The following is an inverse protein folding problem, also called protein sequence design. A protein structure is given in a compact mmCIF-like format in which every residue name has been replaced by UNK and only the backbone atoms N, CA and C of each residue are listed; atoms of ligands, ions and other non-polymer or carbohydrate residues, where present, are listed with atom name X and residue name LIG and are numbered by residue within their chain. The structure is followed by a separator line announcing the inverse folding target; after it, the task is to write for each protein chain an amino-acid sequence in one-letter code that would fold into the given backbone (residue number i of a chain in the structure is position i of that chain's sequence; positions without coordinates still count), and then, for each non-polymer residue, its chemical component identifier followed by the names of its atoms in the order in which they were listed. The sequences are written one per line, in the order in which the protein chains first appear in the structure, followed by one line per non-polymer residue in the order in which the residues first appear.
data_IF_287753011417
#
_entry.id   IF_287753011417
#
_cell.length_a   1.000
_cell.length_b   1.000
_cell.length_c   1.000
_cell.angle_alpha   90.00
_cell.angle_beta   90.00
_cell.angle_gamma   90.00
#
_symmetry.space_group_name_H-M   'P 1'
#
loop_
_entity.id
_entity.type
_entity.pdbx_description
1 polymer ?
#
# COMPACT_ATOMS: atom_id res chain seq x y z
N UNK A 1 19.13 25.60 26.31
CA UNK A 1 18.00 25.83 25.20
C UNK A 1 17.95 24.55 25.01
N UNK A 2 16.96 23.95 25.17
CA UNK A 2 16.68 22.35 25.29
C UNK A 2 15.34 22.16 24.49
N UNK A 3 15.80 20.28 24.24
CA UNK A 3 14.62 19.99 22.99
C UNK A 3 13.73 19.01 24.40
N UNK A 4 12.32 19.09 24.66
CA UNK A 4 11.45 18.71 25.43
C UNK A 4 10.99 17.61 25.02
N UNK A 5 10.46 15.98 25.42
CA UNK A 5 10.19 15.17 24.87
C UNK A 5 9.45 14.82 26.29
N UNK A 6 7.81 14.64 26.32
CA UNK A 6 7.39 14.15 27.15
C UNK A 6 6.86 14.73 28.22
N UNK A 7 7.23 16.14 28.77
CA UNK A 7 7.68 17.18 29.52
C UNK A 7 9.08 17.02 30.22
N UNK A 8 10.08 16.35 30.00
CA UNK A 8 11.63 16.10 29.79
C UNK A 8 12.45 17.37 29.29
N UNK A 9 13.22 17.55 29.47
CA UNK A 9 14.08 18.26 28.60
C UNK A 9 16.10 17.55 28.84
N UNK A 10 15.84 18.16 27.87
CA UNK A 10 17.02 17.13 27.15
C UNK A 10 17.84 18.42 26.73
N UNK A 11 19.18 18.28 27.90
CA UNK A 11 20.54 19.69 28.08
C UNK A 11 21.23 19.46 27.41
N UNK A 12 22.04 20.30 27.15
CA UNK A 12 23.45 20.12 26.45
C UNK A 12 24.44 19.83 27.70
N UNK A 13 25.59 19.40 27.29
CA UNK A 13 26.85 18.95 28.52
C UNK A 13 27.06 19.98 29.14
N UNK A 14 27.18 21.47 28.48
CA UNK A 14 27.45 22.44 29.39
C UNK A 14 26.12 23.16 30.04
N UNK A 15 25.03 22.59 30.25
CA UNK A 15 24.31 23.24 31.10
C UNK A 15 24.08 22.82 32.17
N UNK A 16 24.95 22.29 33.36
CA UNK A 16 24.71 21.99 34.89
C UNK A 16 26.22 22.05 35.23
N UNK A 17 25.96 22.69 36.16
CA UNK A 17 27.23 22.88 37.33
C UNK A 17 28.26 21.95 37.45
N UNK A 18 29.78 22.10 37.42
CA UNK A 18 30.89 21.24 37.66
C UNK A 18 30.68 20.56 39.07
N UNK A 19 30.86 18.71 38.40
CA UNK A 19 31.13 18.15 39.44
C UNK A 19 32.39 17.34 38.50
N UNK A 20 33.43 16.87 39.45
CA UNK A 20 34.25 16.48 38.99
C UNK A 20 34.77 15.22 38.25
N UNK A 21 33.99 14.92 36.92
CA UNK A 21 34.25 13.08 36.90
C UNK A 21 34.30 13.42 35.56
N UNK A 22 34.93 12.54 34.23
CA UNK A 22 35.64 12.70 33.07
C UNK A 22 34.46 12.03 32.13
N UNK A 23 33.32 12.07 32.09
CA UNK A 23 32.18 11.57 31.84
C UNK A 23 31.22 12.73 32.05
N UNK A 24 30.42 13.97 31.46
CA UNK A 24 29.72 14.98 31.97
C UNK A 24 28.21 13.90 32.67
N UNK A 25 27.34 14.52 32.88
CA UNK A 25 26.12 14.20 33.05
C UNK A 25 25.19 14.34 31.64
N UNK A 26 25.29 15.75 30.94
CA UNK A 26 24.74 15.88 29.77
C UNK A 26 25.48 15.22 28.54
N UNK A 27 26.20 14.70 28.87
CA UNK A 27 26.93 13.26 27.24
C UNK A 27 25.62 11.88 27.67
N UNK A 28 25.85 11.70 28.96
CA UNK A 28 24.39 10.69 29.23
C UNK A 28 23.47 10.64 28.75
N UNK A 29 22.03 11.95 28.91
CA UNK A 29 21.38 12.10 28.31
C UNK A 29 20.87 11.96 27.15
N UNK A 30 21.80 12.62 26.42
CA UNK A 30 21.93 12.37 24.68
C UNK A 30 22.55 11.12 24.20
N UNK A 31 22.89 10.47 24.77
CA UNK A 31 23.35 9.34 24.48
C UNK A 31 22.27 8.41 24.99
N UNK A 32 21.90 8.34 26.01
CA UNK A 32 20.77 7.56 26.73
C UNK A 32 19.45 7.59 25.34
N UNK A 33 19.21 9.08 24.68
CA UNK A 33 18.06 9.75 24.15
C UNK A 33 18.59 8.94 22.80
N UNK A 34 19.45 9.33 22.47
CA UNK A 34 19.89 8.50 21.14
C UNK A 34 19.84 7.19 20.89
N UNK A 35 19.96 6.21 21.90
CA UNK A 35 19.43 5.02 21.94
C UNK A 35 18.30 4.81 22.11
N UNK A 36 17.46 5.34 22.75
CA UNK A 36 15.84 5.04 22.67
C UNK A 36 15.46 5.94 21.90
N UNK A 37 15.61 6.76 20.95
CA UNK A 37 15.64 7.39 19.37
C UNK A 37 16.01 6.10 18.26
N UNK A 38 17.03 5.53 18.59
CA UNK A 38 17.35 4.31 17.54
C UNK A 38 16.16 3.36 17.97
N UNK A 39 16.00 3.18 19.08
CA UNK A 39 15.25 1.74 19.13
C UNK A 39 13.84 1.83 19.22
N UNK A 40 13.43 3.15 18.94
CA UNK A 40 12.08 3.57 18.38
C UNK A 40 12.01 3.93 16.99
N UNK A 41 13.19 4.07 16.16
CA UNK A 41 13.01 4.16 14.58
C UNK A 41 13.34 3.04 14.25
N UNK A 42 13.88 1.73 14.85
CA UNK A 42 14.64 0.61 14.48
C UNK A 42 12.87 -0.14 14.77
N UNK A 43 12.50 0.03 15.99
CA UNK A 43 11.06 -0.72 15.83
C UNK A 43 10.26 -0.29 14.57
N UNK A 44 10.12 1.26 14.67
CA UNK A 44 9.78 1.18 13.52
C UNK A 44 9.79 1.32 11.71
N UNK A 45 11.14 0.34 11.90
CA UNK A 45 11.92 -0.10 10.60
C UNK A 45 12.46 0.25 9.73
N UNK A 46 13.45 1.56 10.18
CA UNK A 46 14.46 1.76 9.89
C UNK A 46 15.99 1.18 10.39
N UNK A 47 16.10 0.27 9.63
CA UNK A 47 17.29 -0.56 9.97
C UNK A 47 18.23 -0.32 9.02
N UNK A 48 18.47 0.08 8.28
CA UNK A 48 19.82 0.50 7.19
C UNK A 48 20.93 1.45 8.66
N UNK A 49 21.65 1.18 9.09
CA UNK A 49 22.66 1.88 9.94
C UNK A 49 23.12 3.14 9.25
N UNK A 50 23.13 3.53 7.85
CA UNK A 50 23.60 4.90 7.29
C UNK A 50 22.58 6.04 7.84
N UNK A 51 20.98 5.51 7.35
CA UNK A 51 20.31 6.15 7.95
C UNK A 51 19.70 6.50 9.08
N UNK A 52 19.79 5.17 10.29
CA UNK A 52 19.90 5.58 11.13
C UNK A 52 21.18 6.64 11.81
N UNK A 53 22.30 6.74 11.43
CA UNK A 53 23.28 7.55 11.57
C UNK A 53 23.39 8.81 11.19
N UNK A 54 23.07 9.28 10.13
CA UNK A 54 22.37 10.54 9.29
C UNK A 54 21.15 11.02 9.95
N UNK A 55 20.14 10.46 10.68
CA UNK A 55 18.92 10.69 11.39
C UNK A 55 19.67 10.87 13.25
N UNK A 56 20.31 9.88 13.76
CA UNK A 56 21.12 10.51 15.11
C UNK A 56 22.02 11.83 14.75
N UNK A 57 22.64 12.15 14.06
CA UNK A 57 23.43 13.77 13.38
C UNK A 57 22.03 14.52 13.49
N UNK A 58 21.07 14.41 12.95
CA UNK A 58 19.85 15.26 12.97
C UNK A 58 19.53 15.27 14.39
N UNK A 59 19.49 14.20 15.17
CA UNK A 59 18.93 14.26 16.70
C UNK A 59 19.66 15.36 17.84
N UNK A 60 21.24 14.65 17.27
CA UNK A 60 22.42 15.93 18.31
C UNK A 60 22.04 17.37 18.16
N UNK A 61 21.94 17.75 16.23
CA UNK A 61 21.80 18.78 16.18
C UNK A 61 20.35 19.67 16.45
N UNK A 62 19.47 18.70 16.56
CA UNK A 62 18.11 19.29 17.49
C UNK A 62 18.28 19.81 18.66
N UNK A 63 18.89 18.78 19.48
CA UNK A 63 19.97 19.27 20.85
C UNK A 63 20.36 19.90 21.12
N UNK A 64 21.28 20.42 19.57
CA UNK A 64 22.03 21.48 19.58
C UNK A 64 21.23 22.73 19.47
N UNK A 65 20.76 23.26 18.56
CA UNK A 65 19.49 23.92 17.86
C UNK A 65 19.32 25.42 18.83
N UNK A 66 19.49 26.06 18.49
CA UNK A 66 18.89 27.94 19.14
C UNK A 66 17.69 27.47 19.11
N UNK A 67 16.13 26.88 19.06
CA UNK A 67 15.18 27.26 18.81
C UNK A 67 14.67 25.73 19.82
N UNK A 68 13.46 26.20 20.72
CA UNK A 68 12.87 25.23 21.54
C UNK A 68 12.14 24.53 20.45
N UNK A 69 12.42 22.85 20.40
CA UNK A 69 11.67 22.04 20.04
C UNK A 69 10.81 20.99 21.05
N UNK A 70 9.38 20.96 20.99
CA UNK A 70 8.53 20.18 21.86
C UNK A 70 7.83 18.97 21.47
N UNK A 71 8.30 17.71 21.48
CA UNK A 71 7.60 16.41 21.01
C UNK A 71 7.10 15.92 22.11
N UNK A 72 5.49 15.11 22.18
CA UNK A 72 5.19 14.92 22.33
C UNK A 72 5.53 13.46 23.72
N UNK A 73 6.53 12.67 22.76
CA UNK A 73 7.14 11.34 23.48
C UNK A 73 8.43 10.95 22.45
N UNK A 74 9.13 10.11 22.82
CA UNK A 74 10.39 9.63 21.82
C UNK A 74 9.91 9.01 20.52
N UNK A 75 8.86 8.51 20.92
CA UNK A 75 7.71 7.78 19.20
C UNK A 75 7.01 8.86 18.50
N UNK A 76 6.76 10.20 19.19
CA UNK A 76 6.51 11.72 18.02
C UNK A 76 7.53 11.60 17.70
N UNK A 77 8.88 11.93 18.05
CA UNK A 77 10.56 12.77 18.03
C UNK A 77 10.48 11.48 16.93
N UNK A 78 10.73 10.46 16.97
CA UNK A 78 10.97 8.95 15.68
C UNK A 78 10.32 9.11 14.51
N UNK A 79 8.93 9.51 14.78
CA UNK A 79 8.12 9.76 13.85
C UNK A 79 8.30 10.77 12.61
N UNK A 80 8.93 11.81 13.19
CA UNK A 80 9.10 13.34 13.19
C UNK A 80 10.79 13.29 11.77
N UNK A 81 11.72 12.49 12.66
CA UNK A 81 13.04 12.10 11.53
C UNK A 81 12.92 11.55 10.68
N UNK A 82 11.62 10.20 11.10
CA UNK A 82 11.34 9.15 9.66
C UNK A 82 10.87 9.93 8.81
N UNK A 83 9.76 11.40 8.99
CA UNK A 83 9.44 11.76 7.78
C UNK A 83 10.59 12.61 7.39
N UNK A 84 11.32 13.27 7.56
CA UNK A 84 12.44 13.86 7.03
C UNK A 84 13.10 13.33 6.59
N UNK A 85 13.50 12.35 6.56
CA UNK A 85 14.23 11.22 6.04
C UNK A 85 14.09 10.67 4.74
N UNK A 86 12.57 10.64 4.96
CA UNK A 86 11.65 10.48 3.63
C UNK A 86 11.56 11.21 2.86
N UNK A 87 11.75 12.83 3.23
CA UNK A 87 11.79 13.68 1.80
C UNK A 87 12.96 14.29 1.42
N UNK A 88 14.04 13.64 2.01
CA UNK A 88 15.27 13.35 1.39
C UNK A 88 15.96 12.46 0.60
N UNK A 89 15.49 11.20 1.17
CA UNK A 89 15.59 9.67 0.29
C UNK A 89 14.48 8.66 -0.23
N UNK A 90 13.94 9.63 -1.34
CA UNK A 90 12.54 8.50 -1.80
C UNK A 90 12.76 7.47 -2.46
N UNK A 91 13.76 6.65 -2.07
CA UNK A 91 14.28 5.13 -2.04
C UNK A 91 13.90 4.54 -0.32
N UNK A 92 14.02 5.16 0.69
CA UNK A 92 13.73 5.11 1.64
C UNK A 92 12.05 5.17 1.82
N UNK A 93 11.39 3.44 1.89
CA UNK A 93 10.07 3.54 1.68
C UNK A 93 9.01 4.35 3.36
N UNK A 94 7.30 4.61 3.05
CA UNK A 94 6.96 5.07 3.84
C UNK A 94 6.65 3.86 5.11
N UNK A 95 6.50 4.65 6.55
CA UNK A 95 6.87 3.67 7.34
C UNK A 95 5.78 2.32 7.83
N UNK A 96 4.42 2.16 6.76
CA UNK A 96 3.52 1.25 6.52
C UNK A 96 4.45 0.43 5.62
N UNK A 97 5.05 0.13 5.25
CA UNK A 97 5.36 -0.23 3.90
C UNK A 97 6.74 -1.42 4.73
N UNK A 98 7.54 -0.64 5.76
CA UNK A 98 8.61 -1.03 6.05
C UNK A 98 8.59 -2.52 6.75
N UNK A 99 7.91 -2.90 7.58
CA UNK A 99 8.04 -4.57 7.93
C UNK A 99 7.62 -5.37 6.51
N UNK A 100 6.98 -4.91 5.54
CA UNK A 100 7.09 -6.07 4.43
C UNK A 100 7.92 -6.07 3.54
N UNK A 101 8.27 -4.80 2.91
CA UNK A 101 9.10 -4.57 1.72
C UNK A 101 10.55 -3.89 2.02
N UNK A 102 10.85 -4.05 3.29
CA UNK A 102 12.04 -3.60 3.79
C UNK A 102 13.32 -4.18 3.39
N UNK A 103 12.52 -5.81 2.92
CA UNK A 103 14.12 -6.63 2.77
C UNK A 103 14.23 -7.03 1.51
N UNK A 104 12.76 -6.69 0.54
CA UNK A 104 13.11 -6.21 -1.11
C UNK A 104 13.97 -5.06 -1.64
N UNK A 105 14.08 -3.98 -0.47
CA UNK A 105 14.37 -3.05 -1.13
C UNK A 105 16.23 -3.19 -1.21
N UNK A 106 16.57 -4.21 0.59
CA UNK A 106 17.56 -4.53 0.56
C UNK A 106 18.62 -5.35 -0.23
N UNK A 107 17.29 -6.29 -0.54
CA UNK A 107 17.65 -7.18 -1.48
C UNK A 107 17.79 -6.76 -2.93
N UNK A 108 16.94 -5.70 -3.26
CA UNK A 108 17.63 -4.63 -5.14
C UNK A 108 18.51 -3.93 -4.70
N UNK A 109 18.86 -3.30 -3.21
CA UNK A 109 20.28 -3.05 -2.63
C UNK A 109 21.42 -3.25 -3.50
N UNK A 110 21.47 -4.56 -2.92
CA UNK A 110 22.69 -5.44 -2.54
C UNK A 110 22.56 -6.53 -4.06
N UNK A 111 21.95 -5.84 -5.26
CA UNK A 111 22.44 -6.60 -6.44
C UNK A 111 21.64 -7.90 -6.40
N UNK A 112 20.53 -7.61 -5.88
CA UNK A 112 19.50 -9.22 -6.22
C UNK A 112 18.80 -8.86 -7.31
N UNK A 113 18.62 -10.35 -8.00
CA UNK A 113 18.20 -10.67 -9.05
C UNK A 113 16.67 -10.35 -9.05
N UNK A 114 16.08 -9.89 -10.28
CA UNK A 114 15.24 -9.76 -10.55
C UNK A 114 14.38 -11.42 -12.03
N UNK A 115 13.11 -11.88 -11.96
CA UNK A 115 12.71 -12.32 -13.21
C UNK A 115 11.91 -11.90 -13.36
N UNK A 116 11.91 -11.68 -14.61
CA UNK A 116 10.39 -11.03 -15.32
C UNK A 116 9.21 -11.92 -15.47
N UNK A 117 8.40 -11.48 -14.38
CA UNK A 117 7.14 -12.32 -14.64
C UNK A 117 5.63 -12.22 -15.21
N UNK A 118 5.44 -10.83 -15.73
CA UNK A 118 4.59 -10.16 -16.71
C UNK A 118 4.63 -9.22 -17.21
N UNK A 119 4.00 -8.73 -18.21
CA UNK A 119 4.58 -7.20 -19.16
C UNK A 119 2.85 -7.07 -19.40
N UNK A 120 2.18 -5.83 -18.55
CA UNK A 120 0.87 -5.56 -18.66
C UNK A 120 1.14 -4.46 -19.71
N UNK A 121 0.35 -3.74 -19.41
CA UNK A 121 0.01 -2.23 -20.38
C UNK A 121 1.21 -1.14 -20.40
N UNK A 122 0.63 -0.96 -18.93
CA UNK A 122 1.79 0.23 -18.22
C UNK A 122 3.31 -0.17 -18.08
N UNK A 123 3.09 -1.12 -17.20
CA UNK A 123 4.25 -1.83 -16.46
C UNK A 123 4.98 -3.44 -17.01
N UNK A 124 5.94 -3.48 -16.55
CA UNK A 124 6.76 -4.50 -16.06
C UNK A 124 6.50 -5.05 -15.24
N UNK A 125 6.24 -6.84 -14.93
CA UNK A 125 6.17 -6.89 -12.90
C UNK A 125 7.33 -7.90 -13.18
N UNK A 126 8.35 -7.61 -12.12
CA UNK A 126 9.01 -8.83 -12.19
C UNK A 126 8.97 -9.49 -10.53
N UNK A 127 9.81 -10.53 -10.51
CA UNK A 127 9.58 -11.24 -9.50
C UNK A 127 11.09 -11.04 -8.56
N UNK A 128 11.61 -11.03 -7.24
CA UNK A 128 12.56 -10.66 -7.08
C UNK A 128 12.78 -12.36 -6.42
N UNK A 129 13.67 -12.63 -6.71
CA UNK A 129 14.54 -14.15 -6.82
C UNK A 129 14.59 -14.48 -4.84
N UNK A 130 15.25 -13.80 -4.64
CA UNK A 130 15.39 -13.58 -2.96
C UNK A 130 14.32 -13.30 -1.70
N UNK A 131 12.87 -13.13 -2.53
CA UNK A 131 11.81 -12.75 -1.67
C UNK A 131 10.51 -13.02 -3.00
N UNK A 132 10.19 -14.63 -3.32
CA UNK A 132 9.27 -14.87 -4.46
C UNK A 132 7.99 -14.05 -4.17
N UNK A 133 7.74 -14.06 -2.43
CA UNK A 133 6.23 -13.19 -2.73
C UNK A 133 6.09 -12.21 -2.47
N UNK A 134 7.54 -11.26 -3.36
CA UNK A 134 7.50 -9.82 -3.58
C UNK A 134 7.41 -9.98 -5.18
N UNK A 135 6.66 -8.75 -5.38
CA UNK A 135 6.86 -8.41 -7.09
C UNK A 135 7.72 -6.77 -7.25
N UNK A 136 8.02 -6.73 -8.48
CA UNK A 136 8.45 -5.09 -8.46
C UNK A 136 7.78 -4.65 -9.82
N UNK A 137 7.22 -3.69 -9.40
CA UNK A 137 6.48 -3.68 -10.60
C UNK A 137 7.12 -2.01 -11.06
N UNK A 138 7.66 -2.22 -12.31
CA UNK A 138 8.27 -0.99 -13.04
C UNK A 138 7.70 -0.31 -14.17
N UNK A 139 7.71 0.73 -14.48
CA UNK A 139 7.12 1.56 -15.98
C UNK A 139 7.91 1.35 -17.24
N UNK A 140 7.12 0.88 -18.04
CA UNK A 140 7.71 0.41 -19.38
C UNK A 140 8.63 1.80 -19.49
N UNK A 141 7.99 2.33 -19.93
CA UNK A 141 8.92 3.71 -20.53
C UNK A 141 8.37 5.31 -20.20
N UNK A 142 9.25 6.36 -19.93
CA UNK A 142 9.01 7.34 -19.19
C UNK A 142 7.29 8.54 -19.65
N UNK A 143 6.79 7.23 -20.50
CA UNK A 143 5.04 8.36 -20.82
C UNK A 143 3.85 7.66 -19.52
N UNK A 144 4.76 6.66 -19.54
CA UNK A 144 3.98 5.61 -17.87
C UNK A 144 4.10 5.56 -16.87
N UNK A 145 5.18 6.55 -16.29
CA UNK A 145 5.68 6.55 -14.70
C UNK A 145 4.12 7.72 -13.97
N UNK A 146 3.76 8.29 -14.56
CA UNK A 146 2.24 9.13 -14.02
C UNK A 146 1.57 8.18 -13.55
N UNK A 147 0.69 7.03 -14.45
CA UNK A 147 -0.10 6.31 -14.67
C UNK A 147 0.66 5.63 -13.39
N UNK A 148 1.79 4.80 -13.68
CA UNK A 148 2.46 3.36 -12.55
C UNK A 148 2.23 4.47 -11.05
N UNK A 149 2.55 5.64 -10.59
CA UNK A 149 2.33 6.16 -9.61
C UNK A 149 1.19 6.56 -9.23
N UNK A 150 0.00 7.15 -10.36
CA UNK A 150 -1.22 6.89 -9.51
C UNK A 150 -1.63 5.94 -9.24
N UNK A 151 -1.63 5.13 -10.37
CA UNK A 151 -1.89 3.42 -9.77
C UNK A 151 -1.43 2.60 -8.10
N UNK A 152 0.07 3.28 -7.70
CA UNK A 152 0.37 2.80 -6.49
C UNK A 152 -0.51 3.35 -5.59
N UNK A 153 -0.68 5.10 -5.81
CA UNK A 153 -1.43 5.62 -4.96
C UNK A 153 -2.91 5.45 -4.83
N UNK A 154 -3.76 5.10 -5.78
CA UNK A 154 -4.90 4.99 -5.51
C UNK A 154 -5.20 3.56 -5.01
N UNK A 155 -4.15 2.45 -4.91
CA UNK A 155 -4.59 1.05 -4.38
C UNK A 155 -4.10 1.53 -2.67
N UNK A 156 -3.39 2.30 -2.27
CA UNK A 156 -3.17 3.00 -0.85
C UNK A 156 -4.85 3.43 -0.76
N UNK A 157 -4.91 4.46 -1.18
CA UNK A 157 -6.19 5.23 -1.03
C UNK A 157 -7.16 4.15 -1.04
N UNK A 158 -7.89 3.07 -1.89
CA UNK A 158 -8.76 2.21 -1.52
C UNK A 158 -9.06 1.92 0.05
N UNK A 159 -7.89 1.26 0.30
CA UNK A 159 -8.28 0.74 1.67
C UNK A 159 -8.21 1.80 2.91
N UNK A 160 -8.34 2.79 2.84
CA UNK A 160 -9.31 3.65 3.45
C UNK A 160 -10.64 3.78 3.48
N UNK A 161 -10.75 3.47 2.36
CA UNK A 161 -12.93 3.34 1.78
C UNK A 161 -13.33 2.14 1.88
N UNK A 162 -12.51 1.35 2.54
CA UNK A 162 -13.14 -0.08 3.06
C UNK A 162 -12.90 -1.03 1.74
N UNK A 163 -12.73 -0.33 0.52
CA UNK A 163 -12.15 -2.02 -0.57
C UNK A 163 -11.02 -2.08 -0.03
N UNK A 164 -10.57 -3.45 -0.49
CA UNK A 164 -9.73 -3.98 -0.37
C UNK A 164 -8.77 -4.18 -1.63
N UNK A 165 -7.31 -3.73 -1.60
CA UNK A 165 -6.26 -3.51 -2.81
C UNK A 165 -5.15 -4.09 -2.23
N UNK A 166 -4.27 -4.52 -3.11
CA UNK A 166 -3.39 -5.30 -2.98
C UNK A 166 -2.64 -4.10 -2.48
N UNK A 167 -1.73 -4.84 -1.25
CA UNK A 167 -0.81 -4.13 -0.83
C UNK A 167 0.48 -3.44 -2.07
N UNK A 168 0.83 -2.90 -1.45
CA UNK A 168 2.12 -2.09 -2.20
C UNK A 168 2.80 -1.28 -1.06
N UNK A 169 4.23 -0.97 -1.76
CA UNK A 169 5.15 -0.09 -1.30
C UNK A 169 4.96 1.53 -1.67
N UNK A 170 5.56 2.63 -1.20
CA UNK A 170 5.72 3.82 -1.72
C UNK A 170 6.16 3.80 -3.42
N UNK A 171 5.86 4.72 -3.99
CA UNK A 171 6.66 4.85 -5.67
C UNK A 171 7.93 5.55 -5.40
N UNK A 172 8.76 4.69 -6.05
CA UNK A 172 10.20 4.92 -6.31
C UNK A 172 10.76 4.83 -7.21
N UNK A 173 12.28 5.36 -7.65
CA UNK A 173 12.95 5.27 -8.81
C UNK A 173 13.40 4.49 -9.00
N UNK A 174 13.30 3.09 -9.80
CA UNK A 174 14.15 1.94 -10.41
C UNK A 174 14.53 2.22 -11.90
N UNK A 175 15.98 2.00 -11.95
CA UNK A 175 16.55 2.14 -13.29
C UNK A 175 16.22 3.49 -14.10
N UNK A 176 16.07 4.52 -13.63
CA UNK A 176 15.34 5.75 -14.09
C UNK A 176 14.13 6.13 -14.44
N UNK A 177 12.87 5.02 -14.03
CA UNK A 177 11.62 5.16 -14.16
C UNK A 177 10.84 4.68 -13.16
N UNK A 178 9.56 4.91 -12.96
CA UNK A 178 8.77 4.92 -11.58
C UNK A 178 8.37 3.70 -11.44
N UNK A 179 8.69 3.11 -9.93
CA UNK A 179 8.50 1.66 -9.44
C UNK A 179 7.47 1.65 -8.14
N UNK A 180 6.79 0.19 -8.04
CA UNK A 180 6.52 -0.43 -6.63
C UNK A 180 6.81 -1.33 -6.60
N UNK A 181 6.54 -1.54 -5.02
CA UNK A 181 6.61 -3.69 -4.55
C UNK A 181 5.19 -3.63 -4.63
N UNK A 182 4.63 -4.88 -4.70
CA UNK A 182 3.43 -5.59 -4.05
C UNK A 182 3.60 -6.64 -3.45
N UNK A 183 3.27 -7.20 -2.79
CA UNK A 183 2.40 -8.50 -1.91
C UNK A 183 1.83 -9.13 -2.63
N UNK A 184 2.35 -10.36 -3.26
CA UNK A 184 2.09 -11.91 -3.64
C UNK A 184 0.61 -12.50 -2.98
N UNK A 185 -0.41 -12.32 -3.48
CA UNK A 185 -1.51 -13.14 -2.49
C UNK A 185 -1.58 -14.50 -2.80
N UNK A 186 -1.49 -15.64 -2.28
CA UNK A 186 -1.22 -16.88 -2.33
C UNK A 186 -2.89 -17.61 -2.96
N UNK A 187 -1.96 -18.39 -4.23
CA UNK A 187 -3.67 -19.35 -4.78
C UNK A 187 -4.64 -18.24 -4.95
N UNK A 188 -4.57 -16.82 -5.58
CA UNK A 188 -5.04 -15.78 -6.27
C UNK A 188 -5.72 -16.39 -7.90
N UNK A 189 -6.41 -16.11 -7.79
CA UNK A 189 -6.77 -16.09 -8.94
C UNK A 189 -7.19 -14.47 -9.82
N UNK A 190 -6.58 -14.19 -10.91
CA UNK A 190 -7.14 -12.49 -11.57
C UNK A 190 -8.25 -13.01 -12.26
N UNK A 191 -9.37 -12.28 -12.37
CA UNK A 191 -10.89 -11.83 -12.86
C UNK A 191 -11.30 -10.59 -12.98
N UNK A 192 -12.06 -10.53 -13.91
CA UNK A 192 -12.37 -8.80 -14.27
C UNK A 192 -13.80 -8.78 -13.67
N UNK A 193 -14.14 -7.87 -12.54
CA UNK A 193 -15.45 -7.68 -12.53
C UNK A 193 -16.33 -7.28 -13.70
N UNK A 194 -15.39 -6.59 -14.24
CA UNK A 194 -16.67 -5.93 -15.44
C UNK A 194 -15.82 -6.03 -16.97
N UNK A 195 -16.66 -5.77 -17.66
CA UNK A 195 -16.56 -6.47 -19.29
C UNK A 195 -15.23 -5.05 -20.11
N UNK A 196 -14.85 -4.81 -18.95
CA UNK A 196 -13.90 -3.31 -19.65
C UNK A 196 -14.30 -2.66 -20.83
N UNK A 197 -13.27 -1.73 -21.33
CA UNK A 197 -13.62 -0.39 -22.09
C UNK A 197 -13.84 -0.62 -23.68
N UNK A 198 -13.23 -1.93 -23.95
CA UNK A 198 -13.34 -2.61 -25.02
C UNK A 198 -14.09 -3.62 -25.56
N UNK A 199 -14.84 -4.28 -24.59
CA UNK A 199 -15.52 -5.24 -24.38
C UNK A 199 -16.66 -4.69 -25.79
N UNK A 200 -17.04 -5.79 -26.79
CA UNK A 200 -17.86 -5.39 -27.71
C UNK A 200 -19.52 -6.33 -27.51
N UNK A 201 -19.33 -7.24 -26.25
CA UNK A 201 -20.16 -7.95 -26.34
C UNK A 201 -20.72 -7.52 -24.88
N UNK A 202 -22.04 -7.20 -24.12
CA UNK A 202 -22.62 -7.02 -23.09
C UNK A 202 -22.44 -7.69 -22.05
N UNK A 203 -21.73 -7.73 -20.84
CA UNK A 203 -21.52 -8.16 -19.43
C UNK A 203 -22.81 -9.27 -19.53
N UNK A 204 -22.53 -10.97 -19.13
CA UNK A 204 -23.98 -11.92 -18.90
C UNK A 204 -23.35 -12.19 -17.95
N UNK A 205 -23.64 -13.22 -17.42
CA UNK A 205 -23.27 -14.44 -16.37
C UNK A 205 -22.36 -15.66 -17.11
N UNK A 206 -22.71 -15.79 -18.32
CA UNK A 206 -21.73 -16.73 -19.23
C UNK A 206 -20.71 -16.52 -19.51
N UNK A 207 -20.35 -14.93 -19.52
CA UNK A 207 -18.95 -14.11 -20.31
C UNK A 207 -18.39 -13.40 -18.78
N UNK A 208 -18.95 -13.72 -17.63
CA UNK A 208 -18.26 -12.74 -16.35
C UNK A 208 -16.91 -13.37 -16.14
N UNK A 209 -16.20 -13.03 -16.13
CA UNK A 209 -15.08 -14.04 -15.74
C UNK A 209 -14.69 -14.08 -14.17
N UNK A 210 -15.10 -13.19 -13.38
CA UNK A 210 -15.34 -13.03 -12.12
C UNK A 210 -16.19 -14.19 -11.93
N UNK A 211 -17.27 -14.43 -12.48
CA UNK A 211 -18.29 -15.82 -12.09
C UNK A 211 -17.71 -16.72 -12.36
N UNK A 212 -16.79 -17.54 -13.52
CA UNK A 212 -15.88 -17.79 -13.84
C UNK A 212 -15.10 -18.25 -12.74
N UNK A 213 -14.06 -17.45 -12.47
CA UNK A 213 -13.11 -17.78 -11.57
C UNK A 213 -13.33 -18.00 -9.86
N UNK A 214 -14.88 -17.06 -9.49
CA UNK A 214 -15.47 -17.97 -8.26
C UNK A 214 -15.74 -19.63 -8.34
N UNK A 215 -15.97 -19.72 -9.02
CA UNK A 215 -16.30 -21.38 -9.70
C UNK A 215 -15.32 -22.68 -9.39
N UNK A 216 -14.46 -21.67 -10.28
CA UNK A 216 -12.87 -22.30 -10.36
C UNK A 216 -12.08 -22.83 -8.92
N UNK A 217 -12.31 -21.12 -8.09
CA UNK A 217 -12.12 -21.36 -6.64
C UNK A 217 -13.12 -22.24 -5.62
N UNK A 218 -14.08 -22.70 -5.93
CA UNK A 218 -15.15 -23.29 -4.98
C UNK A 218 -15.72 -22.28 -4.04
N UNK A 219 -15.58 -21.30 -4.36
CA UNK A 219 -16.43 -19.79 -3.44
C UNK A 219 -17.97 -20.06 -3.82
N UNK A 220 -18.50 -20.42 -4.49
CA UNK A 220 -19.46 -20.75 -4.88
C UNK A 220 -20.77 -21.71 -4.43
N UNK A 221 -19.88 -22.80 -3.52
CA UNK A 221 -20.13 -23.45 -2.79
C UNK A 221 -19.69 -23.95 -1.32
N UNK A 222 -19.05 -22.12 -1.34
CA UNK A 222 -19.10 -22.04 0.38
C UNK A 222 -19.60 -21.01 0.57
N UNK A 223 -20.27 -20.77 1.57
CA UNK A 223 -21.58 -19.39 2.25
C UNK A 223 -20.49 -18.47 2.93
N UNK A 224 -19.84 -19.30 3.43
CA UNK A 224 -18.44 -18.25 4.05
C UNK A 224 -18.10 -17.22 3.32
N UNK A 225 -17.25 -17.97 2.41
CA UNK A 225 -16.43 -17.05 1.39
C UNK A 225 -17.37 -16.73 0.60
N UNK A 226 -18.50 -16.86 0.17
CA UNK A 226 -19.24 -16.20 -0.79
C UNK A 226 -19.97 -15.23 -0.09
N UNK A 227 -19.92 -14.90 1.57
CA UNK A 227 -20.16 -13.91 1.99
C UNK A 227 -19.57 -12.70 1.99
N UNK A 228 -18.31 -13.27 2.03
CA UNK A 228 -16.73 -12.30 2.27
C UNK A 228 -16.99 -11.64 0.86
N UNK A 229 -17.14 -12.18 -0.15
CA UNK A 229 -17.11 -11.94 -1.57
C UNK A 229 -17.55 -10.99 -1.76
N UNK A 230 -19.17 -11.06 -1.60
CA UNK A 230 -20.17 -10.13 -1.42
C UNK A 230 -20.22 -9.12 -0.92
N UNK A 231 -19.77 -9.11 0.17
CA UNK A 231 -19.18 -7.98 1.33
C UNK A 231 -18.25 -7.09 0.62
N UNK A 232 -17.23 -7.33 -0.08
CA UNK A 232 -16.10 -7.05 -0.48
C UNK A 232 -16.67 -6.33 -2.32
N UNK A 233 -17.61 -6.97 -3.20
CA UNK A 233 -18.02 -6.82 -3.93
C UNK A 233 -19.04 -5.45 -3.48
N UNK A 234 -20.14 -5.10 -2.24
CA UNK A 234 -20.63 -3.89 -2.10
C UNK A 234 -19.51 -2.46 -1.54
N UNK A 235 -18.92 -2.84 -1.03
CA UNK A 235 -18.08 -2.29 -0.66
C UNK A 235 -17.02 -1.41 -2.23
N UNK A 236 -16.83 -2.37 -3.11
CA UNK A 236 -16.34 -1.90 -4.76
C UNK A 236 -17.65 -0.97 -4.98
N UNK A 237 -18.76 -1.57 -5.11
CA UNK A 237 -19.69 -0.75 -5.90
C UNK A 237 -20.30 0.67 -4.83
N UNK A 238 -20.42 1.23 -3.33
CA UNK A 238 -20.42 1.86 -2.75
C UNK A 238 -19.49 3.02 -3.21
N UNK A 239 -17.83 2.67 -3.73
CA UNK A 239 -16.77 3.24 -4.11
C UNK A 239 -16.56 4.10 -5.10
N UNK A 240 -17.70 3.12 -6.48
CA UNK A 240 -17.55 3.20 -7.18
C UNK A 240 -18.77 4.28 -7.56
N UNK A 241 -19.59 4.19 -7.19
CA UNK A 241 -21.11 5.09 -7.03
C UNK A 241 -20.35 6.50 -6.50
N UNK A 242 -19.76 6.28 -5.81
CA UNK A 242 -18.94 8.14 -4.69
C UNK A 242 -17.89 8.50 -6.03
N UNK A 243 -16.96 7.56 -6.39
CA UNK A 243 -16.03 7.83 -7.58
C UNK A 243 -16.06 6.86 -9.06
N UNK A 244 -16.93 7.58 -9.89
CA UNK A 244 -17.81 6.85 -11.23
C UNK A 244 -16.06 6.73 -12.17
N UNK A 245 -15.50 7.18 -12.11
CA UNK A 245 -14.23 7.08 -12.67
C UNK A 245 -13.39 5.72 -12.31
N UNK A 246 -13.70 5.06 -11.44
CA UNK A 246 -13.23 3.95 -11.06
C UNK A 246 -13.41 2.69 -11.49
N UNK A 247 -14.54 2.80 -12.01
CA UNK A 247 -15.13 1.85 -12.92
C UNK A 247 -14.88 1.10 -14.15
N UNK A 248 -13.52 2.42 -15.00
CA UNK A 248 -12.67 2.05 -15.90
C UNK A 248 -12.29 0.88 -16.60
N UNK A 249 -11.79 0.38 -15.48
CA UNK A 249 -10.91 -1.05 -15.61
C UNK A 249 -10.91 -1.69 -14.34
N UNK A 250 -12.08 -2.44 -13.79
CA UNK A 250 -12.09 -3.13 -12.95
C UNK A 250 -11.82 -4.33 -12.45
N UNK A 251 -10.72 -4.94 -12.06
CA UNK A 251 -9.78 -6.40 -12.32
C UNK A 251 -9.64 -6.56 -10.37
N UNK A 252 -9.94 -7.84 -10.40
CA UNK A 252 -9.47 -7.93 -8.61
C UNK A 252 -8.45 -9.53 -8.94
N UNK A 253 -7.87 -9.81 -7.74
CA UNK A 253 -7.68 -11.21 -7.41
C UNK A 253 -8.49 -11.48 -6.58
N UNK A 254 -8.87 -12.70 -6.53
CA UNK A 254 -9.64 -13.94 -5.38
C UNK A 254 -8.77 -14.58 -4.96
N UNK A 255 -9.04 -14.15 -3.65
CA UNK A 255 -8.09 -14.96 -2.42
C UNK A 255 -8.94 -16.66 -2.63
N UNK A 256 -8.21 -17.40 -2.75
CA UNK A 256 -8.87 -18.78 -2.87
C UNK A 256 -9.48 -18.99 -0.84
N UNK A 257 -8.62 -18.86 -0.06
CA UNK A 257 -8.61 -18.85 1.03
C UNK A 257 -10.16 -18.40 1.71
N UNK A 258 -10.09 -17.46 1.30
CA UNK A 258 -10.57 -16.58 2.34
C UNK A 258 -12.61 -15.90 1.24
N UNK A 259 -12.15 -15.90 -0.08
CA UNK A 259 -13.07 -15.23 -0.70
C UNK A 259 -12.86 -13.99 -0.97
N UNK A 260 -11.67 -13.33 -0.27
CA UNK A 260 -11.91 -11.75 -0.60
C UNK A 260 -11.59 -11.10 -2.03
N UNK A 261 -11.90 -10.40 -2.49
CA UNK A 261 -11.87 -9.71 -3.78
C UNK A 261 -11.11 -8.49 -3.52
N UNK A 262 -9.38 -8.50 -3.77
CA UNK A 262 -8.57 -7.32 -4.05
C UNK A 262 -7.89 -7.15 -5.11
N UNK A 263 -8.31 -5.64 -4.77
CA UNK A 263 -7.78 -5.13 -6.17
C UNK A 263 -6.67 -5.05 -6.72
N UNK A 264 -5.54 -5.18 -7.74
CA UNK A 264 -4.61 -5.14 -8.23
C UNK A 264 -3.80 -4.09 -9.11
N UNK A 265 -5.05 -3.68 -9.84
CA UNK A 265 -4.16 -2.54 -11.08
C UNK A 265 -5.63 -2.06 -11.59
N UNK A 266 -5.98 -1.19 -10.15
CA UNK A 266 -6.85 -0.29 -10.72
C UNK A 266 -6.52 1.15 -11.87
N UNK A 267 -7.05 0.98 -12.85
CA UNK A 267 -6.84 2.04 -13.32
C UNK A 267 -8.16 3.13 -13.52
N UNK A 268 -7.88 4.53 -12.99
CA UNK A 268 -8.48 5.74 -13.25
C UNK A 268 -8.37 5.93 -14.35
N UNK A 269 -9.45 6.69 -14.99
CA UNK A 269 -9.38 7.68 -16.19
C UNK A 269 -9.02 9.03 -15.53
N UNK A 270 -8.01 9.41 -16.51
CA UNK A 270 -7.45 10.68 -16.16
C UNK A 270 -8.72 11.90 -16.25
N UNK A 271 -9.05 12.73 -15.07
CA UNK A 271 -9.84 13.67 -14.68
C UNK A 271 -9.59 15.12 -15.79
N UNK A 272 -10.32 15.27 -16.65
CA UNK A 272 -10.05 16.52 -17.80
C UNK A 272 -11.36 16.99 -18.20
N UNK A 273 -11.16 18.35 -18.54
CA UNK A 273 -12.56 19.22 -18.89
C UNK A 273 -13.77 18.29 -19.71
N UNK A 274 -13.30 17.52 -20.27
CA UNK A 274 -14.03 16.61 -21.49
C UNK A 274 -14.32 15.27 -20.95
N UNK A 275 -14.80 14.98 -20.03
CA UNK A 275 -16.19 13.45 -19.51
C UNK A 275 -17.04 13.90 -20.65
N UNK A 276 -16.98 13.27 -21.91
CA UNK A 276 -17.66 13.23 -23.17
C UNK A 276 -18.89 12.50 -22.68
N UNK A 277 -20.20 13.05 -23.23
CA UNK A 277 -21.28 11.47 -22.87
C UNK A 277 -21.41 10.25 -22.60
N UNK A 278 -20.00 9.86 -24.34
CA UNK A 278 -19.73 8.69 -24.10
C UNK A 278 -19.04 7.70 -22.85
N UNK A 279 -18.41 8.69 -22.10
CA UNK A 279 -17.84 7.93 -21.02
C UNK A 279 -18.69 8.12 -19.68
N UNK A 280 -19.30 8.59 -19.33
CA UNK A 280 -20.39 8.55 -18.43
C UNK A 280 -21.58 7.59 -18.42
N UNK A 281 -21.74 7.67 -20.05
CA UNK A 281 -22.70 6.19 -20.49
C UNK A 281 -22.14 4.90 -20.06
N UNK A 282 -20.73 5.22 -20.58
CA UNK A 282 -19.60 4.04 -19.81
C UNK A 282 -20.05 3.98 -18.50
N UNK A 283 -19.32 4.51 -17.75
CA UNK A 283 -19.72 4.35 -16.26
C UNK A 283 -20.93 4.06 -15.25
N UNK A 284 -21.99 4.37 -16.32
CA UNK A 284 -23.33 4.25 -15.60
C UNK A 284 -23.50 2.93 -16.28
N UNK A 285 -23.06 2.53 -17.36
CA UNK A 285 -22.87 1.10 -17.67
C UNK A 285 -22.28 0.02 -17.06
N UNK A 286 -21.62 0.68 -16.41
CA UNK A 286 -20.10 -0.30 -15.58
C UNK A 286 -21.27 -0.47 -14.02
N UNK A 287 -21.41 0.52 -13.74
CA UNK A 287 -22.36 0.54 -12.06
C UNK A 287 -23.20 -0.61 -12.43
N UNK A 288 -24.11 -0.58 -13.41
CA UNK A 288 -25.09 -1.58 -13.41
C UNK A 288 -24.77 -2.83 -14.13
N UNK A 289 -23.75 -2.83 -14.66
CA UNK A 289 -23.22 -4.24 -14.63
C UNK A 289 -22.75 -4.72 -13.30
N UNK A 290 -22.02 -3.85 -12.13
CA UNK A 290 -21.48 -4.22 -11.04
C UNK A 290 -22.39 -4.79 -10.36
N UNK A 291 -23.87 -3.79 -10.09
CA UNK A 291 -25.29 -4.39 -9.35
C UNK A 291 -25.31 -5.53 -10.06
N UNK A 292 -25.68 -6.02 -11.41
CA UNK A 292 -26.38 -7.27 -11.76
C UNK A 292 -25.02 -8.32 -11.25
N UNK A 293 -24.12 -7.76 -10.94
CA UNK A 293 -23.12 -9.45 -10.72
C UNK A 293 -23.16 -8.98 -9.17
N UNK A 294 -23.97 -8.36 -8.09
CA UNK A 294 -23.86 -8.44 -7.03
C UNK A 294 -25.02 -8.81 -6.60
N UNK A 295 -26.64 -8.98 -7.27
CA UNK A 295 -27.39 -9.39 -7.02
C UNK A 295 -27.45 -11.15 -7.61
N UNK A 296 -26.48 -11.36 -8.00
CA UNK A 296 -26.43 -13.39 -8.31
C UNK A 296 -25.63 -13.64 -7.87
N UNK A 297 -24.59 -12.85 -7.01
CA UNK A 297 -24.19 -13.28 -5.80
C UNK A 297 -24.38 -13.56 -4.16
N UNK A 298 -25.61 -12.34 -4.28
CA UNK A 298 -26.64 -12.34 -3.60
C UNK A 298 -27.96 -13.62 -3.72
N UNK A 299 -27.96 -14.07 -4.50
CA UNK A 299 -29.12 -15.17 -5.02
C UNK A 299 -28.40 -16.28 -4.62
N UNK A 300 -27.01 -16.43 -4.75
CA UNK A 300 -26.20 -17.83 -4.67
C UNK A 300 -26.20 -17.52 -3.41
N UNK A 301 -26.01 -17.06 -2.48
CA UNK A 301 -25.69 -16.90 -1.11
C UNK A 301 -26.92 -17.27 -0.44
N UNK A 302 -28.10 -17.15 -0.61
CA UNK A 302 -29.62 -17.04 -0.47
C UNK A 302 -29.99 -18.67 -0.39
N UNK A 303 -29.18 -18.96 -1.66
CA UNK A 303 -29.61 -20.73 -1.75
C UNK A 303 -28.65 -21.20 -1.36
N UNK A 304 -27.14 -21.02 -0.89
CA UNK A 304 -26.69 -22.04 0.17
C UNK A 304 -27.33 -21.65 1.71
N UNK A 305 -27.46 -20.37 1.78
CA UNK A 305 -28.11 -20.45 3.50
C UNK A 305 -29.21 -20.91 3.42
N UNK A 306 -30.46 -21.23 2.29
CA UNK A 306 -31.43 -22.36 2.88
C UNK A 306 -31.57 -23.66 2.93
N UNK A 307 -29.97 -24.11 1.81
CA UNK A 307 -29.43 -25.40 2.05
C UNK A 307 -29.50 -26.01 3.71
N UNK A 308 -28.87 -25.00 4.63
CA UNK A 308 -28.47 -25.25 5.84
C UNK A 308 -29.31 -25.58 6.32
N UNK A 309 -30.85 -25.18 6.67
CA UNK A 309 -31.85 -24.98 7.39
C UNK A 309 -32.66 -25.97 6.99
N UNK A 310 -32.52 -27.13 5.84
CA UNK A 310 -32.94 -28.44 5.78
C UNK A 310 -32.83 -29.80 6.25
N UNK A 311 -31.02 -29.55 7.09
CA UNK A 311 -30.76 -30.42 7.92
C UNK A 311 -30.88 -30.31 9.12
#
# INVERSE_FOLDING_TARGET
MTLIIGGRRVSKPDDEPQASSSVGPGDYEEAALALEVKEALQSKGMLEQAHLAAVLELLSHYVHKLKEERFASIDALATHFLELQQAQSPLTPNHEAVPVFGKAFEALKDGGTLSEFAVGGQKRVFQLNTHPDIFLAVAKDNSKDEAVASQAKLMKNLSASGVRALTVSEVFEYGGRKAFFSKKVEGAKGARILSGVKATKPLTLANSTLVSALKEKGVFTDAAKLAVTFADLKAIEVYSTEKPSFTWDLQCIIESTTGHLIIHDPSSRAEGASASVVSQQKEAKALKELAMVACVLQEQLTKLGAVKKTK
#
